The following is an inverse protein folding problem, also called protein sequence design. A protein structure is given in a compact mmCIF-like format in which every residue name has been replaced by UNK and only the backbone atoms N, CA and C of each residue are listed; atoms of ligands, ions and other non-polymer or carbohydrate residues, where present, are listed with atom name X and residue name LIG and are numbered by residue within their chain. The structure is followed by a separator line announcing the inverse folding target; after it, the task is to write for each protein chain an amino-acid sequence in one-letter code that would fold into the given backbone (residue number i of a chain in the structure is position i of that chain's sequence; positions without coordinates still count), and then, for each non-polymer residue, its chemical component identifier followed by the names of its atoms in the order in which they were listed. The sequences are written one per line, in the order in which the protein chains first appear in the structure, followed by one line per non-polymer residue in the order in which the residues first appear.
data_IF_956880227292
#
_entry.id   IF_956880227292
#
_cell.length_a   1.000
_cell.length_b   1.000
_cell.length_c   1.000
_cell.angle_alpha   90.00
_cell.angle_beta   90.00
_cell.angle_gamma   90.00
#
_symmetry.space_group_name_H-M   'P 1'
#
loop_
_entity.id
_entity.type
_entity.pdbx_description
1 polymer ?
#
# COMPACT_ATOMS: atom_id res chain seq x y z
N UNK A 1 10.05 -7.01 -0.38
CA UNK A 1 9.56 -6.29 -1.54
C UNK A 1 11.43 -6.06 -2.62
N UNK A 2 12.17 -6.12 -3.47
CA UNK A 2 13.07 -5.49 -4.17
C UNK A 2 12.99 -4.36 -4.23
N UNK A 3 12.03 -3.24 -5.00
CA UNK A 3 12.10 -1.91 -5.20
C UNK A 3 12.57 -1.21 -3.95
N UNK A 4 11.49 -1.16 -3.46
CA UNK A 4 11.94 -0.67 -1.86
C UNK A 4 12.81 -0.95 -0.74
N UNK A 5 13.27 -2.04 -1.19
CA UNK A 5 14.72 -2.16 -0.36
C UNK A 5 15.76 -2.08 -0.92
N UNK A 6 16.08 -1.45 -2.27
CA UNK A 6 16.88 -0.93 -3.15
C UNK A 6 16.62 0.82 -2.69
N UNK A 7 15.51 1.52 -2.78
CA UNK A 7 15.48 2.38 -2.21
C UNK A 7 15.55 2.95 -0.74
N UNK A 8 15.71 1.94 0.38
CA UNK A 8 16.42 2.05 1.08
C UNK A 8 17.75 2.30 1.86
N UNK A 9 18.18 1.40 0.70
CA UNK A 9 19.90 1.15 0.30
C UNK A 9 20.26 2.71 -0.47
N UNK A 10 19.87 2.96 -1.04
CA UNK A 10 20.18 4.64 -1.69
C UNK A 10 20.26 5.76 -0.93
N UNK A 11 19.06 5.41 0.53
CA UNK A 11 19.17 6.34 1.22
C UNK A 11 19.53 6.22 2.42
N UNK A 12 20.47 5.10 2.26
CA UNK A 12 21.58 4.75 3.36
C UNK A 12 21.13 4.03 4.16
N UNK A 13 19.55 3.40 4.43
CA UNK A 13 19.14 2.93 5.75
C UNK A 13 19.22 1.27 4.94
N UNK A 14 19.08 0.69 6.15
CA UNK A 14 19.38 -0.81 6.18
C UNK A 14 17.73 -1.69 5.74
N UNK A 15 17.53 -2.08 4.83
CA UNK A 15 16.71 -2.78 4.41
C UNK A 15 16.14 -4.25 5.21
N UNK A 16 15.15 -4.25 5.82
CA UNK A 16 14.66 -5.73 6.08
C UNK A 16 13.30 -6.13 5.77
N UNK A 17 13.59 -7.25 5.17
CA UNK A 17 11.94 -7.39 4.50
C UNK A 17 11.20 -8.53 5.87
N UNK A 18 9.64 -7.39 6.06
CA UNK A 18 8.77 -7.56 6.86
C UNK A 18 7.40 -8.01 6.05
N UNK A 19 6.71 -9.14 6.16
CA UNK A 19 5.64 -9.27 5.28
C UNK A 19 4.48 -8.25 6.53
N UNK A 20 3.21 -7.72 5.97
CA UNK A 20 2.59 -6.57 6.19
C UNK A 20 1.86 -6.97 7.10
N UNK A 21 1.37 -8.20 7.43
CA UNK A 21 1.05 -9.41 8.77
C UNK A 21 2.13 -8.73 10.04
N UNK A 22 3.15 -8.88 10.01
CA UNK A 22 4.14 -8.74 11.01
C UNK A 22 4.25 -7.31 11.07
N UNK A 23 3.98 -6.41 10.89
CA UNK A 23 4.89 -5.04 10.93
C UNK A 23 4.23 -4.18 12.04
N UNK A 24 3.20 -4.63 12.59
CA UNK A 24 2.61 -3.85 14.21
C UNK A 24 3.79 -4.44 15.19
N UNK A 25 4.12 -5.79 15.13
CA UNK A 25 5.45 -6.30 15.86
C UNK A 25 6.84 -6.12 15.67
N UNK A 26 6.88 -5.94 14.61
CA UNK A 26 8.04 -5.50 14.56
C UNK A 26 8.05 -3.85 14.62
N UNK A 27 7.63 -3.15 14.42
CA UNK A 27 7.51 -1.83 14.81
C UNK A 27 7.48 -1.66 16.44
N UNK A 28 6.56 -2.31 17.14
CA UNK A 28 6.70 -2.60 19.00
C UNK A 28 7.83 -2.97 19.29
N UNK A 29 8.88 -4.07 18.29
CA UNK A 29 9.87 -4.39 18.94
C UNK A 29 11.30 -4.07 18.50
N UNK A 30 11.05 -2.92 17.71
CA UNK A 30 12.44 -1.92 17.42
C UNK A 30 13.08 -2.62 15.96
N UNK A 31 12.34 -4.21 15.36
CA UNK A 31 12.85 -4.33 14.19
C UNK A 31 13.14 -3.52 13.22
N UNK A 32 12.20 -2.66 12.92
CA UNK A 32 11.90 -1.94 12.13
C UNK A 32 11.50 -0.27 12.50
N UNK A 33 12.08 0.84 12.02
CA UNK A 33 11.93 1.61 12.90
C UNK A 33 11.32 2.72 12.01
N UNK A 34 11.08 2.10 10.69
CA UNK A 34 10.61 3.44 9.41
C UNK A 34 10.17 2.41 8.32
N UNK A 35 9.12 2.95 7.14
CA UNK A 35 8.53 2.31 6.23
C UNK A 35 8.08 3.03 5.11
N UNK A 36 7.99 2.26 3.70
CA UNK A 36 7.37 2.92 2.83
C UNK A 36 6.25 2.77 2.83
N UNK A 37 4.71 2.68 2.64
CA UNK A 37 3.81 2.34 2.22
C UNK A 37 2.99 3.49 2.13
N UNK A 38 1.44 3.11 2.06
CA UNK A 38 0.04 3.80 1.71
C UNK A 38 -0.59 4.11 3.21
N UNK A 39 -1.08 5.51 2.80
CA UNK A 39 -2.06 6.05 4.53
C UNK A 39 -2.28 4.54 4.62
N UNK A 40 -3.36 4.19 3.63
CA UNK A 40 -4.24 2.81 4.14
C UNK A 40 -3.77 1.82 5.24
N UNK A 41 -2.44 1.42 4.59
CA UNK A 41 -1.54 0.59 5.21
C UNK A 41 -1.15 0.63 6.69
N UNK A 42 -0.77 2.21 6.78
CA UNK A 42 -0.45 2.71 7.92
C UNK A 42 -1.73 2.82 9.14
N UNK A 43 -3.06 3.04 8.48
CA UNK A 43 -4.60 3.23 9.20
C UNK A 43 -4.66 1.62 9.78
N UNK A 44 -4.85 0.68 9.09
CA UNK A 44 -4.97 -0.58 9.26
C UNK A 44 -3.69 -1.04 10.44
N UNK A 45 -2.69 -0.72 10.12
CA UNK A 45 -1.85 -1.10 10.97
C UNK A 45 -1.77 -0.37 12.10
N UNK A 46 -2.78 0.67 12.40
CA UNK A 46 -2.09 1.74 13.79
C UNK A 46 -0.66 2.10 13.82
N UNK A 47 -0.19 2.47 12.79
CA UNK A 47 1.50 2.81 13.14
C UNK A 47 1.77 3.95 13.67
N UNK A 48 0.43 4.86 14.02
CA UNK A 48 0.74 5.87 15.38
C UNK A 48 1.08 5.34 16.56
N UNK A 49 0.78 4.31 17.16
CA UNK A 49 1.17 3.45 18.17
C UNK A 49 2.70 3.18 18.17
N UNK A 50 3.42 3.63 17.25
CA UNK A 50 4.74 3.18 17.06
C UNK A 50 5.96 4.36 16.15
N UNK A 51 5.23 5.25 15.73
CA UNK A 51 5.77 6.06 14.93
C UNK A 51 4.91 7.46 15.05
N UNK A 52 5.63 8.71 14.94
CA UNK A 52 5.46 9.73 14.95
C UNK A 52 4.98 10.56 13.87
N UNK A 53 5.33 10.07 12.49
CA UNK A 53 5.56 11.02 11.39
C UNK A 53 5.47 10.16 10.04
N UNK A 54 4.23 10.48 9.25
CA UNK A 54 4.13 10.53 8.02
C UNK A 54 4.33 10.97 6.74
N UNK A 55 5.28 10.90 6.10
CA UNK A 55 6.01 12.05 5.01
C UNK A 55 4.75 11.55 3.22
N UNK A 56 4.34 12.63 2.90
CA UNK A 56 3.31 12.48 1.75
C UNK A 56 4.34 12.75 0.55
N UNK A 57 5.66 11.84 0.28
CA UNK A 57 6.28 11.76 -0.95
C UNK A 57 5.57 11.96 -2.12
N UNK A 58 4.46 11.31 -1.97
CA UNK A 58 4.04 10.81 -3.63
C UNK A 58 4.83 9.91 -4.58
N UNK A 59 6.11 9.20 -3.82
CA UNK A 59 7.35 8.42 -4.53
C UNK A 59 6.93 7.71 -5.55
N UNK A 60 6.41 6.92 -5.40
CA UNK A 60 5.04 6.18 -6.46
C UNK A 60 3.84 5.50 -5.92
N UNK A 61 3.36 4.94 -7.01
CA UNK A 61 1.65 4.21 -7.00
C UNK A 61 1.83 2.56 -7.21
N UNK A 62 1.93 1.63 -5.93
CA UNK A 62 2.49 0.64 -7.00
C UNK A 62 0.98 0.12 -7.07
N UNK A 63 0.20 -0.63 -8.09
CA UNK A 63 -0.69 -1.46 -8.78
C UNK A 63 -0.71 -2.66 -8.13
N UNK A 64 -1.86 -3.34 -7.28
CA UNK A 64 -2.24 -4.96 -7.40
C UNK A 64 -2.81 -5.16 -8.77
N UNK A 65 -2.49 -6.67 -8.57
CA UNK A 65 -2.81 -7.13 -10.16
C UNK A 65 -3.99 -8.19 -9.73
N UNK A 66 -4.68 -8.51 -10.20
CA UNK A 66 -5.79 -9.99 -10.28
C UNK A 66 -5.61 -10.79 -11.45
N UNK A 67 -5.14 -12.14 -11.56
CA UNK A 67 -4.87 -12.91 -12.32
C UNK A 67 -5.90 -13.97 -11.97
N UNK A 68 -5.86 -14.62 -13.22
CA UNK A 68 -6.79 -15.88 -13.59
C UNK A 68 -5.67 -17.01 -13.90
N UNK A 69 -5.96 -18.17 -13.92
CA UNK A 69 -5.17 -19.11 -13.56
C UNK A 69 -5.34 -19.71 -15.21
N UNK A 70 -4.90 -19.73 -16.35
CA UNK A 70 -5.53 -19.80 -17.93
C UNK A 70 -5.93 -21.13 -18.52
N UNK A 71 -5.92 -22.24 -17.73
CA UNK A 71 -6.54 -23.43 -17.74
C UNK A 71 -7.76 -22.98 -17.49
N UNK A 72 -8.32 -22.80 -15.92
CA UNK A 72 -9.68 -22.34 -15.57
C UNK A 72 -10.04 -21.29 -16.72
N UNK A 73 -9.58 -20.53 -16.94
CA UNK A 73 -10.06 -19.40 -17.60
C UNK A 73 -10.45 -20.18 -19.08
N UNK A 74 -9.33 -20.43 -19.87
CA UNK A 74 -10.52 -21.53 -20.91
C UNK A 74 -11.36 -22.40 -21.02
N UNK A 75 -11.62 -23.38 -19.62
CA UNK A 75 -12.57 -23.83 -19.40
C UNK A 75 -13.92 -23.45 -19.62
N UNK A 76 -13.97 -21.93 -19.15
CA UNK A 76 -15.12 -21.35 -19.21
C UNK A 76 -15.75 -21.10 -20.68
N UNK A 77 -16.97 -21.14 -20.89
CA UNK A 77 -18.05 -20.30 -21.88
C UNK A 77 -18.03 -19.54 -22.33
N UNK A 78 -17.75 -18.62 -23.41
CA UNK A 78 -17.82 -17.92 -24.03
C UNK A 78 -18.54 -16.65 -23.70
N UNK A 79 -19.56 -16.96 -23.22
CA UNK A 79 -20.52 -15.76 -21.84
C UNK A 79 -19.78 -15.37 -20.91
N UNK A 80 -19.76 -16.66 -20.04
CA UNK A 80 -19.25 -16.45 -18.60
C UNK A 80 -17.58 -15.88 -18.70
N UNK A 81 -16.47 -16.00 -19.82
CA UNK A 81 -15.41 -15.63 -20.37
C UNK A 81 -15.90 -13.79 -20.55
N UNK A 82 -16.86 -13.48 -20.88
CA UNK A 82 -17.43 -11.92 -21.04
C UNK A 82 -17.43 -11.25 -20.00
N UNK A 83 -18.32 -12.17 -18.97
CA UNK A 83 -18.82 -11.65 -17.71
C UNK A 83 -17.29 -11.05 -17.17
N UNK A 84 -16.86 -12.40 -16.79
CA UNK A 84 -15.43 -12.43 -16.17
C UNK A 84 -14.55 -10.58 -16.47
N UNK A 85 -14.62 -11.05 -17.60
CA UNK A 85 -13.48 -9.50 -18.36
C UNK A 85 -14.46 -8.16 -18.11
N UNK A 86 -15.64 -8.14 -18.14
CA UNK A 86 -16.62 -6.89 -17.51
C UNK A 86 -16.48 -6.53 -16.55
N UNK A 87 -16.34 -7.79 -15.51
CA UNK A 87 -16.53 -7.45 -13.96
C UNK A 87 -14.97 -6.98 -14.05
N UNK A 88 -13.92 -7.71 -14.58
CA UNK A 88 -12.64 -7.21 -14.13
C UNK A 88 -12.17 -5.56 -14.51
N UNK A 89 -13.22 -5.04 -15.61
CA UNK A 89 -12.80 -3.35 -15.81
C UNK A 89 -13.53 -2.65 -14.91
N UNK A 90 -14.56 -3.77 -14.79
CA UNK A 90 -15.61 -2.43 -13.47
C UNK A 90 -14.57 -2.25 -11.92
N UNK A 91 -14.41 -2.98 -12.06
CA UNK A 91 -13.54 -3.60 -10.57
C UNK A 91 -12.10 -2.65 -10.83
N UNK A 92 -11.09 -2.62 -11.77
CA UNK A 92 -9.95 -1.73 -12.38
C UNK A 92 -10.93 -0.20 -12.08
N UNK A 93 -11.59 0.24 -12.79
CA UNK A 93 -11.84 1.49 -12.66
C UNK A 93 -12.36 1.83 -10.94
N UNK A 94 -13.77 1.12 -10.97
CA UNK A 94 -13.73 1.05 -9.36
C UNK A 94 -12.91 1.43 -8.03
N UNK A 95 -11.94 0.62 -8.50
CA UNK A 95 -10.64 0.43 -6.98
C UNK A 95 -9.87 1.64 -7.33
N UNK A 96 -9.87 1.98 -8.82
CA UNK A 96 -8.97 3.32 -8.78
C UNK A 96 -9.41 4.73 -8.06
N UNK A 97 -10.70 4.84 -8.45
CA UNK A 97 -11.83 5.64 -8.01
C UNK A 97 -11.65 5.83 -6.43
N UNK A 98 -11.69 4.45 -6.47
CA UNK A 98 -12.29 4.35 -4.14
C UNK A 98 -10.70 4.82 -3.85
N UNK A 99 -9.66 4.07 -4.24
CA UNK A 99 -8.46 4.56 -4.14
C UNK A 99 -7.88 6.01 -3.65
N UNK A 100 -8.50 6.53 -4.88
CA UNK A 100 -7.67 8.54 -4.64
C UNK A 100 -8.89 9.09 -3.95
N UNK A 101 -10.21 8.77 -4.03
CA UNK A 101 -11.21 9.45 -3.02
C UNK A 101 -11.03 8.76 -1.64
N UNK A 102 -10.56 7.13 -0.85
CA UNK A 102 -10.06 7.48 0.32
C UNK A 102 -8.41 8.04 1.15
N UNK A 103 -7.93 8.21 -0.43
CA UNK A 103 -6.32 8.61 0.24
C UNK A 103 -6.19 9.53 1.32
N UNK A 104 -6.97 10.92 0.98
CA UNK A 104 -6.92 11.98 1.53
C UNK A 104 -7.45 11.92 3.10
N UNK A 105 -8.63 11.20 3.42
CA UNK A 105 -9.31 10.53 4.37
C UNK A 105 -8.25 9.65 5.46
N UNK A 106 -7.57 8.43 4.51
CA UNK A 106 -6.71 7.75 5.67
C UNK A 106 -5.60 8.88 5.99
N UNK A 107 -5.55 9.46 5.75
CA UNK A 107 -4.12 10.69 5.88
C UNK A 107 -4.89 11.42 7.20
N UNK A 108 -5.74 12.20 6.96
CA UNK A 108 -6.42 12.59 8.48
C UNK A 108 -6.64 11.84 9.22
N UNK A 109 -7.16 10.71 8.79
CA UNK A 109 -6.84 9.55 10.10
C UNK A 109 -5.78 9.46 10.89
N UNK A 110 -4.52 9.78 10.06
CA UNK A 110 -3.50 8.84 10.76
C UNK A 110 -2.78 10.60 11.71
N UNK A 111 -3.30 11.72 11.07
CA UNK A 111 -3.46 13.34 11.86
C UNK A 111 -3.95 13.02 12.88
N UNK A 112 -5.16 12.73 13.08
CA UNK A 112 -6.29 12.57 13.78
C UNK A 112 -6.06 11.52 15.25
N UNK A 113 -5.15 10.83 15.13
CA UNK A 113 -4.10 9.55 15.85
C UNK A 113 -2.85 10.33 15.86
N UNK A 114 -2.14 11.49 15.95
CA UNK A 114 -1.44 12.23 16.91
C UNK A 114 -0.18 11.94 15.22
N UNK A 115 -0.28 11.79 14.49
CA UNK A 115 0.96 11.76 13.48
C UNK A 115 1.10 13.14 13.06
N UNK A 116 2.12 13.30 12.82
CA UNK A 116 2.73 14.50 11.85
C UNK A 116 2.71 14.43 10.65
N UNK A 117 1.52 14.42 9.33
CA UNK A 117 1.63 14.01 8.08
C UNK A 117 1.87 15.35 7.72
N UNK A 118 2.56 15.28 6.53
CA UNK A 118 3.41 16.68 6.09
C UNK A 118 3.94 16.18 4.69
N UNK A 119 4.27 17.11 3.88
CA UNK A 119 5.25 16.59 2.12
C UNK A 119 6.41 16.68 2.63
N UNK A 120 6.89 15.96 1.47
CA UNK A 120 8.36 16.43 1.90
C UNK A 120 9.08 17.72 1.98
N UNK A 121 10.26 17.96 2.50
CA UNK A 121 11.14 19.63 2.26
C UNK A 121 11.15 19.69 0.56
N UNK A 122 11.67 20.72 0.31
CA UNK A 122 12.08 21.76 -0.80
C UNK A 122 13.87 20.83 -1.01
N UNK A 123 14.03 20.47 -0.06
CA UNK A 123 15.64 19.08 -0.74
C UNK A 123 15.15 18.22 -0.50
#
# INVERSE_FOLDING_TARGET
NAATARIAELGGMTPVQIEAAELSQALATGVAEAFISSGSTGVDSKVWESLTHFYDVQAWLPRNSVFINKDAYNGLDDATKAVVMDCGEKAAASGEATAKDLTAKYLATLAENGMKVQGPSDQ
#
